data_IF_612853721926
#
_entry.id   IF_612853721926
#
_cell.length_a   1.000
_cell.length_b   1.000
_cell.length_c   1.000
_cell.angle_alpha   90.00
_cell.angle_beta   90.00
_cell.angle_gamma   90.00
#
_symmetry.space_group_name_H-M   'P 1'
#
loop_
_entity.id
_entity.type
_entity.pdbx_description
1 polymer ?
#
# COMPACT_ATOMS: atom_id res chain seq x y z
N UNK A 1 -13.11 0.25 -11.59
CA UNK A 1 -12.40 1.01 -12.06
C UNK A 1 -10.96 0.69 -12.39
N UNK A 2 -10.65 0.27 -13.16
CA UNK A 2 -8.75 0.20 -12.41
C UNK A 2 -8.16 1.79 -12.27
N UNK A 3 -7.58 2.02 -10.89
CA UNK A 3 -6.82 2.90 -10.54
C UNK A 3 -5.33 3.05 -12.17
N UNK A 4 -5.60 4.21 -12.70
CA UNK A 4 -4.84 4.61 -13.53
C UNK A 4 -4.19 5.90 -13.20
N UNK A 5 -2.74 5.48 -12.75
CA UNK A 5 -1.95 6.19 -12.30
C UNK A 5 -0.80 6.58 -13.26
N UNK A 6 -0.54 7.56 -14.24
CA UNK A 6 -0.08 7.69 -15.24
C UNK A 6 1.53 8.14 -15.53
N UNK A 7 2.11 8.19 -14.24
CA UNK A 7 3.48 8.32 -14.01
C UNK A 7 4.10 6.95 -13.20
N UNK A 8 2.96 6.24 -12.48
CA UNK A 8 4.13 4.94 -11.60
C UNK A 8 4.58 3.68 -12.75
N UNK A 9 6.13 4.11 -12.38
CA UNK A 9 6.84 3.13 -12.85
C UNK A 9 7.16 1.64 -12.04
N UNK A 10 6.82 0.31 -12.53
CA UNK A 10 7.27 -0.35 -11.80
C UNK A 10 8.56 -1.15 -11.32
N UNK A 11 8.68 -1.41 -10.50
CA UNK A 11 9.88 -1.66 -10.43
C UNK A 11 9.94 -3.52 -9.71
N UNK A 12 11.04 -4.42 -9.93
CA UNK A 12 11.19 -5.70 -9.86
C UNK A 12 12.38 -5.92 -8.88
N UNK A 13 12.44 -6.87 -8.48
CA UNK A 13 13.60 -7.71 -7.71
C UNK A 13 14.08 -8.30 -8.93
N UNK A 14 15.72 -9.07 -8.10
CA UNK A 14 16.78 -9.65 -8.87
C UNK A 14 15.97 -10.79 -9.83
N UNK A 15 14.92 -11.57 -9.15
CA UNK A 15 13.96 -12.66 -9.36
C UNK A 15 12.95 -12.82 -10.46
N UNK A 16 12.73 -11.31 -10.79
CA UNK A 16 11.33 -10.88 -11.86
C UNK A 16 10.15 -10.34 -11.38
N UNK A 17 10.04 -10.40 -9.65
CA UNK A 17 8.82 -10.41 -8.95
C UNK A 17 8.65 -9.11 -8.98
N UNK A 18 7.11 -8.36 -9.07
CA UNK A 18 7.35 -6.57 -8.79
C UNK A 18 7.29 -6.38 -7.33
N UNK A 19 7.61 -5.58 -7.19
CA UNK A 19 8.19 -4.71 -5.29
C UNK A 19 7.01 -4.15 -5.05
N UNK A 20 6.52 -4.16 -4.28
CA UNK A 20 5.37 -4.12 -3.73
C UNK A 20 5.09 -3.95 -2.15
N UNK A 21 4.74 -2.42 -1.99
CA UNK A 21 4.88 -2.01 -0.16
C UNK A 21 3.38 -1.86 -0.38
N UNK A 22 2.73 -2.24 1.63
CA UNK A 22 1.84 -2.53 2.25
C UNK A 22 1.98 -2.03 3.46
N UNK A 23 0.72 -1.62 4.12
CA UNK A 23 0.43 -1.16 5.78
C UNK A 23 -1.00 -2.21 6.15
N UNK A 24 -1.05 -2.53 7.48
CA UNK A 24 -1.66 -2.82 7.69
C UNK A 24 -2.07 -1.46 8.78
N UNK A 25 -3.04 -0.81 8.69
CA UNK A 25 -3.68 0.59 9.28
C UNK A 25 -4.47 0.01 10.26
N UNK A 26 -4.02 -0.48 11.58
CA UNK A 26 -4.41 -0.24 12.93
C UNK A 26 -5.18 0.86 13.18
N UNK A 27 -6.27 1.28 13.96
CA UNK A 27 -6.97 1.82 14.59
C UNK A 27 -6.29 2.38 15.96
N UNK A 28 -5.53 1.71 16.53
CA UNK A 28 -4.79 1.80 18.05
C UNK A 28 -3.74 0.97 17.87
N UNK A 29 -2.57 0.99 18.90
CA UNK A 29 -1.62 0.75 19.26
C UNK A 29 -2.22 -1.25 20.22
N UNK A 30 -3.18 -1.37 20.11
CA UNK A 30 -3.71 -2.73 20.26
C UNK A 30 -3.71 -3.95 19.35
N UNK A 31 -4.05 -2.89 17.91
CA UNK A 31 -3.79 -3.65 16.65
C UNK A 31 -4.91 -4.52 16.37
N UNK A 32 -6.30 -4.55 17.50
CA UNK A 32 -7.22 -5.24 17.19
C UNK A 32 -8.36 -5.07 16.25
N UNK A 33 -8.03 -4.02 15.13
CA UNK A 33 -8.97 -3.43 14.24
C UNK A 33 -8.09 -2.84 13.20
N UNK A 34 -8.45 -3.75 11.98
CA UNK A 34 -7.82 -3.46 10.67
C UNK A 34 -8.77 -2.27 9.64
N UNK A 35 -8.27 -1.34 9.16
CA UNK A 35 -8.43 -0.35 7.90
C UNK A 35 -8.27 -1.35 6.20
N UNK A 36 -9.53 -1.83 5.76
CA UNK A 36 -9.46 -2.67 4.42
C UNK A 36 -10.61 -1.43 3.28
N UNK A 37 -9.77 -1.43 2.17
CA UNK A 37 -10.33 -0.73 1.06
C UNK A 37 -10.92 -1.68 0.11
N UNK A 38 -11.83 -1.00 -0.91
CA UNK A 38 -12.18 -1.87 -1.62
C UNK A 38 -11.72 -2.18 -2.88
N UNK A 39 -11.54 -3.42 -3.38
CA UNK A 39 -10.83 -3.79 -4.35
C UNK A 39 -11.08 -2.76 -5.84
N UNK A 40 -10.45 -2.45 -6.34
CA UNK A 40 -10.55 -1.93 -7.97
C UNK A 40 -11.38 -2.54 -8.65
N UNK A 41 -10.72 -3.52 -9.01
CA UNK A 41 -11.15 -4.94 -10.13
C UNK A 41 -12.12 -5.76 -9.63
N UNK A 42 -12.49 -6.02 -7.97
CA UNK A 42 -13.75 -6.63 -7.60
C UNK A 42 -14.60 -5.48 -6.21
N UNK A 43 -15.36 -4.95 -7.18
CA UNK A 43 -15.94 -4.07 -6.05
C UNK A 43 -16.11 -4.06 -4.29
N UNK A 44 -16.86 -5.95 -4.41
CA UNK A 44 -17.30 -6.27 -3.48
C UNK A 44 -16.56 -7.23 -2.91
N UNK A 45 -15.02 -6.92 -2.81
CA UNK A 45 -13.71 -7.94 -2.01
C UNK A 45 -13.10 -6.26 -1.05
N UNK A 46 -12.59 -6.36 -0.49
CA UNK A 46 -11.75 -5.93 1.06
C UNK A 46 -10.73 -6.39 0.64
N UNK A 47 -9.47 -5.64 0.40
CA UNK A 47 -8.17 -5.29 0.73
C UNK A 47 -7.20 -5.05 1.28
N UNK A 48 -6.12 -5.72 1.45
CA UNK A 48 -5.36 -4.13 2.57
C UNK A 48 -4.61 -3.03 1.59
N UNK A 49 -4.60 -1.65 1.95
CA UNK A 49 -4.01 -0.61 1.08
C UNK A 49 -2.82 -0.78 0.65
N UNK A 50 -2.08 -0.49 -0.81
CA UNK A 50 -0.44 -0.85 -1.35
C UNK A 50 -0.41 -0.70 -2.32
N UNK A 51 0.31 -0.99 -3.08
CA UNK A 51 0.81 -0.66 -4.43
C UNK A 51 2.12 -1.25 -4.99
N UNK A 52 2.79 -1.19 -6.27
CA UNK A 52 3.76 -1.18 -6.55
C UNK A 52 4.84 0.05 -6.01
N UNK A 53 6.14 -0.21 -5.46
CA UNK A 53 7.20 0.43 -5.67
C UNK A 53 7.27 1.31 -6.89
N UNK A 54 7.94 2.71 -6.70
CA UNK A 54 8.25 3.50 -7.91
C UNK A 54 9.83 3.26 -7.77
N UNK A 55 10.43 3.55 -8.45
CA UNK A 55 12.15 4.02 -8.18
C UNK A 55 12.88 4.71 -7.57
N UNK A 56 13.57 4.18 -7.06
CA UNK A 56 14.26 4.48 -5.72
C UNK A 56 13.82 5.01 -4.49
N UNK A 57 12.21 4.69 -4.28
CA UNK A 57 11.78 4.69 -2.98
C UNK A 57 12.04 3.23 -2.32
N UNK A 58 12.05 4.00 -0.75
CA UNK A 58 12.49 2.69 0.10
C UNK A 58 11.29 2.43 0.43
N UNK A 59 10.52 1.16 0.62
CA UNK A 59 9.34 0.45 1.63
C UNK A 59 8.75 1.31 2.28
N UNK A 60 9.17 1.25 3.65
CA UNK A 60 8.19 2.22 4.25
C UNK A 60 7.99 3.56 3.77
N UNK A 61 8.38 4.26 2.82
CA UNK A 61 8.08 5.66 1.79
C UNK A 61 6.68 5.04 1.07
N UNK A 62 6.85 4.16 0.33
CA UNK A 62 5.86 3.41 -0.63
C UNK A 62 4.65 3.40 0.62
N UNK A 63 4.87 2.73 1.31
CA UNK A 63 3.79 2.32 1.86
C UNK A 63 2.80 3.22 2.66
N UNK A 64 3.71 4.57 3.09
CA UNK A 64 3.13 5.29 4.05
C UNK A 64 2.00 6.36 2.85
N UNK A 65 3.63 6.51 1.67
CA UNK A 65 2.29 7.21 0.50
C UNK A 65 1.23 6.51 -0.25
N UNK A 66 1.30 5.35 -0.18
CA UNK A 66 -0.46 4.10 -0.70
C UNK A 66 -1.02 4.32 0.39
N UNK A 67 -0.83 3.91 1.79
CA UNK A 67 -2.42 4.51 2.57
C UNK A 67 -2.81 5.73 2.58
N UNK A 68 -1.88 6.72 2.02
CA UNK A 68 -2.76 8.14 2.21
C UNK A 68 -3.75 8.23 0.78
N UNK A 69 -3.29 7.51 -0.25
CA UNK A 69 -3.72 7.84 -1.37
C UNK A 69 -4.43 6.77 -1.55
N UNK A 70 -4.56 5.41 -1.03
CA UNK A 70 -6.09 4.61 -1.28
C UNK A 70 -6.99 4.51 -0.15
N UNK A 71 -6.46 4.77 1.17
CA UNK A 71 -7.38 5.01 2.23
C UNK A 71 -7.68 5.96 3.19
N UNK A 72 -6.93 7.04 2.85
CA UNK A 72 -7.12 8.76 3.10
C UNK A 72 -6.24 8.47 4.85
N UNK A 73 -5.21 7.65 4.78
CA UNK A 73 -4.87 7.91 6.22
C UNK A 73 -3.85 8.17 6.76
N UNK A 74 -3.16 8.55 7.72
CA UNK A 74 -2.01 8.98 8.27
C UNK A 74 -1.27 7.87 9.30
N UNK A 75 -0.33 7.79 10.01
CA UNK A 75 -0.08 7.14 11.34
C UNK A 75 1.65 7.53 10.98
N UNK A 76 1.58 6.66 12.31
CA UNK A 76 3.32 6.10 12.89
C UNK A 76 3.39 4.82 12.22
N UNK A 77 4.49 5.55 11.30
CA UNK A 77 5.40 3.36 10.87
C UNK A 77 5.80 2.90 11.72
N UNK A 78 5.31 1.40 12.39
CA UNK A 78 5.54 0.74 13.19
C UNK A 78 6.91 -0.17 12.53
N UNK A 79 7.78 -0.48 13.01
CA UNK A 79 8.44 -1.42 12.52
C UNK A 79 9.46 -0.88 11.26
N UNK A 80 10.76 -1.93 11.02
CA UNK A 80 11.95 -1.45 9.89
C UNK A 80 11.22 -2.19 8.71
N UNK A 81 11.02 -1.29 7.60
CA UNK A 81 10.92 -2.32 6.56
C UNK A 81 12.05 -2.57 5.76
#
# INVERSE_FOLDING_TARGET
>A
MMKFKPYQTRTYDREGFKKRAACLCFRSEQEDEVLLVSSSRYPDQWIVPGEGMEPEDEPGGTAVREVYEEAGVKGKLAGDC
#
